data_IF_618881879206
#
_entry.id   IF_618881879206
#
_cell.length_a   1.000
_cell.length_b   1.000
_cell.length_c   1.000
_cell.angle_alpha   90.00
_cell.angle_beta   90.00
_cell.angle_gamma   90.00
#
_symmetry.space_group_name_H-M   'P 1'
#
loop_
_entity.id
_entity.type
_entity.pdbx_description
1 polymer ?
#
# COMPACT_ATOMS: atom_id res chain seq x y z
N UNK A 1 18.77 -40.05 -6.22
CA UNK A 1 18.49 -38.73 -5.40
C UNK A 1 17.51 -38.24 -6.64
N UNK A 2 16.68 -37.08 -5.38
CA UNK A 2 15.08 -37.40 -5.55
C UNK A 2 15.51 -35.22 -6.00
N UNK A 3 15.10 -34.79 -7.52
CA UNK A 3 15.12 -33.79 -7.88
C UNK A 3 13.82 -32.89 -7.43
N UNK A 4 14.16 -31.39 -7.01
CA UNK A 4 12.45 -30.82 -6.46
C UNK A 4 12.60 -29.56 -6.94
N UNK A 5 11.70 -29.23 -7.67
CA UNK A 5 11.10 -28.18 -8.02
C UNK A 5 9.81 -27.84 -7.39
N UNK A 6 10.24 -26.64 -6.89
CA UNK A 6 8.85 -25.29 -6.45
C UNK A 6 8.62 -23.95 -7.18
N UNK A 7 7.36 -24.11 -7.15
CA UNK A 7 6.85 -23.00 -7.66
C UNK A 7 5.96 -22.16 -6.79
N UNK A 8 6.55 -20.73 -6.98
CA UNK A 8 5.29 -19.46 -6.25
C UNK A 8 4.20 -19.63 -7.19
N UNK A 9 2.82 -19.99 -6.71
CA UNK A 9 1.79 -20.00 -7.41
C UNK A 9 1.08 -18.47 -6.53
N UNK A 10 0.34 -17.66 -7.40
CA UNK A 10 -0.98 -16.52 -6.66
C UNK A 10 0.37 -15.92 -5.95
N UNK A 11 1.43 -15.46 -5.97
CA UNK A 11 2.12 -14.48 -5.01
C UNK A 11 1.09 -13.34 -4.90
N UNK A 12 1.28 -12.65 -3.50
CA UNK A 12 0.76 -11.54 -3.24
C UNK A 12 1.62 -10.46 -3.24
N UNK A 13 1.84 -9.45 -4.02
CA UNK A 13 3.04 -8.77 -4.46
C UNK A 13 2.95 -7.08 -3.79
N UNK A 14 3.62 -7.24 -2.65
CA UNK A 14 4.05 -5.69 -2.29
C UNK A 14 4.92 -4.97 -2.80
N UNK A 15 5.26 -3.85 -3.41
CA UNK A 15 6.29 -3.05 -3.86
C UNK A 15 7.15 -1.89 -2.73
N UNK A 16 7.56 -1.64 -2.55
CA UNK A 16 8.42 -1.06 -1.90
C UNK A 16 9.06 0.19 -3.04
N UNK A 17 8.71 1.48 -3.11
CA UNK A 17 9.77 2.62 -3.83
C UNK A 17 10.34 3.93 -2.81
N UNK A 18 11.38 4.61 -3.18
CA UNK A 18 11.41 5.65 -2.60
C UNK A 18 11.58 7.29 -3.33
N UNK A 19 11.35 8.31 -3.05
CA UNK A 19 11.29 9.19 -3.34
C UNK A 19 12.05 10.21 -2.89
N UNK A 20 12.82 11.14 -3.72
CA UNK A 20 13.35 12.10 -2.92
C UNK A 20 13.21 13.78 -3.72
N UNK A 21 12.34 13.92 -2.80
CA UNK A 21 11.37 14.79 -2.34
C UNK A 21 11.12 15.68 -1.26
N UNK A 22 11.05 17.51 -1.22
CA UNK A 22 10.95 18.07 -0.50
C UNK A 22 9.71 17.57 0.59
N UNK A 23 9.75 17.63 1.91
CA UNK A 23 8.52 17.11 2.74
C UNK A 23 7.84 18.04 3.52
N UNK A 24 9.08 19.35 4.03
CA UNK A 24 8.24 20.53 4.32
C UNK A 24 6.90 21.16 4.14
N UNK A 25 7.18 21.10 2.63
CA UNK A 25 5.41 21.86 2.20
C UNK A 25 4.24 21.04 2.52
N UNK A 26 4.51 19.98 2.52
CA UNK A 26 3.63 19.25 2.67
C UNK A 26 2.97 18.84 4.21
N UNK A 27 4.45 18.68 5.04
CA UNK A 27 4.22 18.30 6.64
C UNK A 27 3.75 19.82 7.03
N UNK A 28 3.72 20.70 6.41
CA UNK A 28 3.22 22.34 6.66
C UNK A 28 1.68 22.30 6.97
N UNK A 29 0.99 21.70 5.83
CA UNK A 29 0.06 21.43 5.11
C UNK A 29 -0.65 20.10 5.90
N UNK A 30 -0.35 19.33 6.24
CA UNK A 30 -0.51 18.17 7.12
C UNK A 30 -0.92 18.62 8.81
N UNK A 31 0.05 19.61 9.11
CA UNK A 31 0.10 19.89 10.42
C UNK A 31 -1.27 21.47 10.77
N UNK A 32 -1.74 21.78 9.63
CA UNK A 32 -2.71 22.28 9.87
C UNK A 32 -3.85 22.40 10.98
N UNK A 33 -4.62 22.90 11.57
CA UNK A 33 -5.30 22.65 12.59
C UNK A 33 -6.53 22.74 12.03
N UNK A 34 -6.93 22.53 10.89
CA UNK A 34 -8.39 22.18 9.83
C UNK A 34 -8.35 20.58 9.99
N UNK A 35 -9.61 20.23 9.48
CA UNK A 35 -9.98 18.70 8.65
C UNK A 35 -9.40 18.70 7.58
N UNK A 36 -8.40 17.92 7.35
CA UNK A 36 -7.78 17.67 6.06
C UNK A 36 -9.10 16.62 4.97
N UNK A 37 -8.65 17.35 3.61
CA UNK A 37 -9.81 16.51 2.64
C UNK A 37 -9.23 15.11 2.63
N UNK A 38 -9.78 14.50 1.87
CA UNK A 38 -9.46 12.83 1.80
C UNK A 38 -9.35 12.96 0.04
N UNK A 39 -8.96 14.49 -0.31
CA UNK A 39 -8.65 14.35 -1.52
C UNK A 39 -7.26 15.45 -1.45
N UNK A 40 -6.01 15.05 -0.72
CA UNK A 40 -4.75 15.85 -0.93
C UNK A 40 -3.93 15.53 -2.37
N UNK A 41 -4.14 15.02 -3.14
CA UNK A 41 -3.48 14.69 -4.38
C UNK A 41 -3.90 16.08 -5.08
N UNK A 42 -5.41 16.32 -5.24
CA UNK A 42 -5.50 17.89 -5.76
C UNK A 42 -4.73 19.53 -4.86
N UNK A 43 -4.15 19.04 -4.26
CA UNK A 43 -3.44 20.52 -3.41
C UNK A 43 -1.70 20.48 -4.37
N UNK A 44 -1.73 21.83 -3.97
CA UNK A 44 -0.16 22.02 -4.97
C UNK A 44 0.85 21.45 -4.62
N UNK A 45 0.63 21.69 -3.08
CA UNK A 45 1.82 20.71 -2.45
C UNK A 45 2.10 19.24 -2.60
N UNK A 46 1.38 18.44 -2.69
CA UNK A 46 1.32 17.21 -2.43
C UNK A 46 1.60 16.91 -4.37
N UNK A 47 1.83 17.60 -5.09
CA UNK A 47 2.12 17.62 -6.58
C UNK A 47 3.36 16.71 -6.85
N UNK A 48 4.43 16.69 -6.22
CA UNK A 48 5.61 16.21 -6.57
C UNK A 48 5.43 14.73 -6.12
N UNK A 49 4.82 14.34 -4.66
CA UNK A 49 4.40 13.15 -3.88
C UNK A 49 3.54 12.39 -4.63
N UNK A 50 2.12 12.95 -5.44
CA UNK A 50 1.73 12.44 -6.33
C UNK A 50 2.38 12.11 -7.87
N UNK A 51 3.33 12.79 -8.31
CA UNK A 51 3.75 12.39 -9.42
C UNK A 51 4.65 10.92 -9.33
N UNK A 52 5.80 11.18 -8.41
CA UNK A 52 5.99 9.96 -7.91
C UNK A 52 5.48 8.31 -7.49
N UNK A 53 4.24 9.10 -6.70
CA UNK A 53 3.10 7.70 -6.82
C UNK A 53 2.51 7.30 -8.22
N UNK A 54 2.50 7.98 -9.07
CA UNK A 54 2.17 7.60 -10.13
C UNK A 54 2.66 7.26 -11.13
N UNK A 55 4.16 6.98 -11.53
CA UNK A 55 5.07 7.04 -11.49
C UNK A 55 5.64 5.23 -11.26
N UNK A 56 5.52 5.22 -9.94
CA UNK A 56 6.03 4.49 -8.73
C UNK A 56 4.60 2.93 -9.39
N UNK A 57 3.54 4.00 -9.27
CA UNK A 57 2.15 2.64 -9.90
C UNK A 57 2.14 2.27 -11.33
N UNK A 58 2.65 3.10 -12.48
CA UNK A 58 2.99 2.84 -13.42
C UNK A 58 4.16 1.19 -13.71
N UNK A 59 5.49 1.82 -12.91
CA UNK A 59 6.29 0.49 -12.94
C UNK A 59 5.77 -0.93 -12.59
N UNK A 60 4.80 -1.00 -11.42
CA UNK A 60 4.19 -1.71 -10.91
C UNK A 60 3.55 -2.24 -11.20
N UNK A 61 2.33 -1.95 -12.23
CA UNK A 61 1.53 -2.55 -12.94
C UNK A 61 1.71 -2.91 -14.27
N UNK A 62 2.66 -2.69 -14.89
CA UNK A 62 3.80 -2.91 -16.33
C UNK A 62 4.58 -4.06 -15.73
N UNK A 63 5.53 -4.37 -14.52
CA UNK A 63 5.69 -5.25 -13.79
C UNK A 63 4.84 -6.79 -13.50
N UNK A 64 3.80 -6.43 -13.30
CA UNK A 64 2.35 -7.26 -13.36
C UNK A 64 1.76 -7.45 -14.75
N UNK A 65 1.72 -7.06 -15.18
CA UNK A 65 1.16 -7.00 -16.68
C UNK A 65 -0.45 -6.81 -17.23
N UNK A 66 -0.73 -5.79 -15.80
CA UNK A 66 -1.94 -5.51 -16.39
C UNK A 66 -2.22 -4.33 -17.39
N UNK A 67 -3.27 -4.51 -18.19
CA UNK A 67 -3.46 -3.34 -19.11
C UNK A 67 -4.60 -2.61 -18.76
N UNK A 68 -4.44 -1.45 -18.32
CA UNK A 68 -5.63 -0.26 -18.18
C UNK A 68 -5.57 0.89 -19.41
N UNK A 69 -6.47 1.56 -19.18
CA UNK A 69 -6.70 3.01 -20.08
C UNK A 69 -6.19 3.98 -19.29
N UNK A 70 -6.42 4.04 -17.92
CA UNK A 70 -5.79 5.66 -16.86
C UNK A 70 -5.78 4.59 -15.67
N UNK A 71 -4.73 5.60 -15.41
CA UNK A 71 -4.57 5.47 -13.12
C UNK A 71 -5.27 6.40 -12.48
N UNK A 72 -6.25 6.37 -12.43
CA UNK A 72 -6.82 7.22 -11.28
C UNK A 72 -6.54 7.08 -9.41
N UNK A 73 -6.06 8.33 -8.68
CA UNK A 73 -6.06 8.36 -7.48
C UNK A 73 -7.68 8.67 -7.03
N UNK A 74 -8.08 7.83 -6.04
CA UNK A 74 -9.89 8.32 -6.27
C UNK A 74 -9.91 8.93 -4.77
N UNK A 75 -8.83 8.48 -3.90
CA UNK A 75 -8.74 9.66 -2.32
C UNK A 75 -7.16 9.18 -2.27
N UNK A 76 -6.88 10.10 -1.58
CA UNK A 76 -5.26 11.07 -0.70
C UNK A 76 -6.10 11.26 0.76
N UNK A 77 -4.98 10.61 1.68
CA UNK A 77 -5.46 11.47 3.01
C UNK A 77 -4.66 11.27 3.38
N UNK A 78 -3.91 11.83 5.29
CA UNK A 78 -2.93 11.91 5.94
C UNK A 78 -3.12 11.38 7.19
N UNK A 79 -2.34 10.48 7.98
CA UNK A 79 -2.13 10.39 8.70
C UNK A 79 -1.63 10.80 10.05
N UNK A 80 -2.07 11.17 10.90
CA UNK A 80 -0.95 11.11 11.91
C UNK A 80 -1.35 10.81 13.16
N UNK A 81 0.12 9.71 13.48
CA UNK A 81 0.14 8.66 15.00
C UNK A 81 0.71 9.15 16.36
N UNK A 82 0.26 9.84 17.16
CA UNK A 82 1.09 9.91 18.73
C UNK A 82 2.04 8.36 18.68
N UNK A 83 2.45 8.87 19.83
CA UNK A 83 2.92 7.18 20.50
C UNK A 83 1.99 6.84 21.40
N UNK A 84 2.14 5.61 21.14
CA UNK A 84 0.71 4.28 22.01
C UNK A 84 -0.57 4.44 20.55
N UNK A 85 -0.58 5.09 19.87
CA UNK A 85 -1.60 5.24 18.84
C UNK A 85 -1.27 4.27 17.64
N UNK A 86 -2.41 4.00 17.33
CA UNK A 86 -2.57 2.17 16.03
C UNK A 86 -3.51 2.56 15.06
N UNK A 87 -3.28 2.24 13.80
CA UNK A 87 -4.41 1.67 12.52
C UNK A 87 -4.72 0.29 12.60
N UNK A 88 -6.34 0.12 13.40
CA UNK A 88 -6.57 -1.65 12.94
C UNK A 88 -6.81 -2.17 12.23
N UNK A 89 -6.46 -3.06 12.34
CA UNK A 89 -6.71 -3.95 10.83
C UNK A 89 -8.12 -3.51 9.67
N UNK A 90 -7.56 -3.70 8.49
CA UNK A 90 -8.77 -2.64 7.61
C UNK A 90 -8.07 -3.22 6.34
N UNK A 91 -9.13 -3.40 5.27
CA UNK A 91 -9.04 -2.96 3.82
C UNK A 91 -9.59 -1.97 2.73
N UNK A 92 -8.74 -1.79 1.52
CA UNK A 92 -10.04 -0.82 0.77
C UNK A 92 -10.90 -0.88 0.67
N UNK A 93 -11.99 -0.83 0.33
CA UNK A 93 -12.68 -1.40 -0.93
C UNK A 93 -13.03 -0.51 -1.95
N UNK A 94 -13.50 -1.34 -2.73
CA UNK A 94 -14.19 -0.16 -4.33
C UNK A 94 -12.26 0.30 -5.06
N UNK A 95 -11.37 -0.20 -4.86
CA UNK A 95 -10.21 0.39 -5.63
C UNK A 95 -9.40 -0.89 -5.63
N UNK A 96 -8.33 -0.61 -6.49
CA UNK A 96 -7.53 -1.97 -7.15
C UNK A 96 -5.55 -1.79 -6.42
N UNK A 97 -5.08 -0.87 -6.36
CA UNK A 97 -4.08 -0.94 -5.20
C UNK A 97 -4.46 0.28 -4.14
N UNK A 98 -3.67 -0.04 -3.14
CA UNK A 98 -3.66 0.82 -2.13
C UNK A 98 -2.19 1.47 -1.66
N UNK A 99 -2.06 2.18 -1.05
CA UNK A 99 -0.34 2.37 -0.81
C UNK A 99 -0.68 3.39 0.16
N UNK A 100 1.10 3.57 0.89
CA UNK A 100 1.56 4.23 2.13
C UNK A 100 2.55 4.74 1.73
N UNK A 101 3.10 6.08 2.15
CA UNK A 101 4.05 6.90 2.22
C UNK A 101 4.61 7.62 3.25
N UNK A 102 5.85 7.91 3.89
CA UNK A 102 6.39 8.07 5.30
C UNK A 102 6.93 9.36 4.85
N UNK A 103 6.50 10.28 5.76
CA UNK A 103 7.08 11.72 5.42
C UNK A 103 7.80 12.39 6.99
N UNK A 104 7.46 11.39 8.17
CA UNK A 104 8.18 11.40 9.08
C UNK A 104 8.06 10.24 10.04
N UNK A 105 9.17 9.32 10.26
CA UNK A 105 8.49 7.76 10.52
C UNK A 105 9.66 7.64 11.82
N UNK A 106 10.67 8.07 12.18
CA UNK A 106 11.78 7.33 13.21
C UNK A 106 11.47 6.17 13.38
N UNK A 107 11.52 5.99 15.07
CA UNK A 107 11.31 4.72 15.86
C UNK A 107 9.82 4.30 15.47
N UNK A 108 9.33 4.32 14.49
CA UNK A 108 7.78 4.22 14.61
C UNK A 108 7.71 2.34 14.19
N UNK A 109 6.33 2.15 14.62
CA UNK A 109 5.78 0.74 13.94
C UNK A 109 5.82 0.52 12.43
N UNK A 110 6.59 -0.94 12.15
CA UNK A 110 6.12 -1.18 10.94
C UNK A 110 4.32 -1.45 10.30
N UNK A 111 4.50 -1.40 9.31
CA UNK A 111 3.35 -1.68 8.39
C UNK A 111 3.32 -3.00 8.21
N UNK A 112 2.35 -4.17 8.91
CA UNK A 112 2.05 -5.34 9.24
C UNK A 112 0.91 -6.09 7.90
N UNK A 113 0.90 -7.03 7.07
CA UNK A 113 0.14 -7.54 6.47
C UNK A 113 -0.38 -8.96 6.65
N UNK A 114 -1.47 -9.37 6.80
CA UNK A 114 -1.88 -10.93 6.74
C UNK A 114 -1.49 -11.32 5.74
N UNK A 115 -1.53 -12.93 5.74
CA UNK A 115 -1.78 -13.87 5.22
C UNK A 115 -2.71 -14.41 4.29
N UNK A 116 -3.18 -13.48 3.02
CA UNK A 116 -4.93 -13.69 2.86
C UNK A 116 -5.46 -14.82 2.43
N UNK A 117 -4.60 -16.19 2.59
CA UNK A 117 -5.07 -17.06 2.28
C UNK A 117 -6.11 -18.03 3.64
N UNK A 118 -7.29 -18.41 3.08
CA UNK A 118 -8.24 -18.69 4.08
C UNK A 118 -7.80 -19.84 5.28
N UNK A 119 -6.90 -20.88 4.67
CA UNK A 119 -6.77 -21.96 5.50
C UNK A 119 -5.46 -21.85 6.21
N UNK A 120 -4.27 -20.84 5.25
CA UNK A 120 -2.35 -21.09 5.79
C UNK A 120 -2.59 -20.83 7.24
N UNK A 121 -3.47 -20.17 8.15
CA UNK A 121 -3.26 -20.30 9.73
C UNK A 121 -3.95 -21.77 10.10
N UNK A 122 -4.05 -22.70 9.80
CA UNK A 122 -5.34 -23.63 10.56
C UNK A 122 -4.14 -24.50 11.08
N UNK A 123 -2.92 -24.98 10.54
CA UNK A 123 -1.94 -25.51 11.05
C UNK A 123 -0.50 -25.18 10.91
N UNK A 124 -0.03 -25.12 11.62
CA UNK A 124 1.42 -24.42 11.83
C UNK A 124 2.38 -25.43 12.70
N UNK A 125 3.59 -26.08 11.72
CA UNK A 125 4.20 -26.66 12.34
C UNK A 125 5.64 -25.69 12.77
N UNK A 126 6.39 -25.85 13.57
CA UNK A 126 7.26 -25.21 13.88
C UNK A 126 8.16 -24.44 12.86
N UNK A 127 8.59 -23.40 12.51
CA UNK A 127 9.72 -22.87 11.28
C UNK A 127 10.15 -21.77 12.17
N UNK A 128 10.76 -21.45 10.96
CA UNK A 128 12.01 -20.11 11.23
C UNK A 128 10.91 -19.05 9.93
N UNK A 129 10.15 -17.98 10.51
CA UNK A 129 9.54 -17.38 9.70
C UNK A 129 10.42 -16.61 8.32
N UNK A 130 9.79 -17.06 7.60
CA UNK A 130 9.87 -16.23 6.12
C UNK A 130 8.93 -15.43 5.18
N UNK A 131 8.75 -15.17 4.17
CA UNK A 131 7.82 -14.93 2.93
C UNK A 131 6.98 -15.69 2.74
N UNK A 132 7.37 -17.27 2.97
CA UNK A 132 6.58 -18.58 2.62
C UNK A 132 5.76 -19.10 4.05
N UNK A 133 5.86 -18.73 4.29
CA UNK A 133 5.42 -19.62 6.32
C UNK A 133 5.11 -18.43 7.04
N UNK A 134 4.93 -17.25 6.90
CA UNK A 134 4.24 -16.24 8.03
C UNK A 134 2.84 -15.93 7.60
N UNK A 135 2.06 -16.03 8.89
CA UNK A 135 0.89 -15.66 8.53
C UNK A 135 0.44 -13.99 8.45
N UNK A 136 1.89 -13.59 9.14
CA UNK A 136 1.97 -11.75 9.36
C UNK A 136 3.21 -11.85 8.91
N UNK A 137 3.20 -10.83 7.51
CA UNK A 137 5.10 -10.08 7.50
C UNK A 137 4.84 -8.69 7.76
N UNK A 138 6.02 -8.28 8.00
CA UNK A 138 5.75 -6.54 8.23
C UNK A 138 6.88 -6.28 7.04
N UNK A 139 6.79 -4.49 7.23
CA UNK A 139 7.79 -3.69 6.45
C UNK A 139 7.86 -2.82 7.27
N UNK A 140 9.01 -1.91 7.47
CA UNK A 140 9.60 -0.63 8.25
C UNK A 140 9.13 0.31 7.48
N UNK A 141 8.73 1.07 8.16
CA UNK A 141 8.38 2.75 8.29
C UNK A 141 9.60 3.28 8.10
N UNK A 142 10.40 3.80 6.66
CA UNK A 142 11.02 4.36 6.21
C UNK A 142 10.65 5.90 5.89
N UNK A 143 11.35 6.71 6.20
CA UNK A 143 11.43 7.79 5.82
C UNK A 143 11.20 8.47 4.39
N UNK A 144 10.87 8.61 3.76
CA UNK A 144 11.07 9.19 1.71
C UNK A 144 10.65 7.78 1.45
N UNK A 145 9.99 7.03 1.61
CA UNK A 145 9.71 6.01 1.53
C UNK A 145 8.48 5.46 1.26
N UNK A 146 7.97 4.40 0.43
CA UNK A 146 6.36 4.21 0.87
C UNK A 146 5.70 2.64 0.24
N UNK A 147 5.12 2.10 -0.07
CA UNK A 147 4.72 0.42 -0.15
C UNK A 147 3.25 0.64 -1.07
N UNK A 148 3.26 0.11 -1.99
CA UNK A 148 2.02 -0.19 -3.14
C UNK A 148 1.70 -1.55 -2.80
N UNK A 149 0.76 -1.51 -3.05
CA UNK A 149 -0.20 -3.12 -2.43
C UNK A 149 -1.61 -3.66 -3.02
N UNK A 150 -2.09 -4.81 -3.42
CA UNK A 150 -3.56 -4.83 -3.35
C UNK A 150 -4.31 -4.44 -2.48
N UNK A 151 -5.17 -3.37 -2.59
CA UNK A 151 -6.64 -2.90 -2.06
C UNK A 151 -7.17 -3.67 -0.76
N UNK A 152 -7.65 -4.91 -1.32
CA UNK A 152 -7.86 -6.19 -1.15
C UNK A 152 -6.94 -6.97 0.42
N UNK A 153 -5.56 -6.42 0.13
CA UNK A 153 -4.94 -6.87 1.21
C UNK A 153 -4.80 -6.69 2.57
N UNK A 154 -5.64 -7.12 3.84
CA UNK A 154 -5.66 -7.04 5.30
C UNK A 154 -4.21 -6.32 5.60
N UNK A 155 -4.15 -4.83 6.08
CA UNK A 155 -3.19 -4.87 6.94
C UNK A 155 -3.47 -3.81 8.05
N UNK A 156 -2.33 -3.50 9.10
CA UNK A 156 -2.19 -2.82 10.01
C UNK A 156 -1.04 -2.10 10.15
N UNK A 157 -1.18 -1.10 11.52
CA UNK A 157 -0.11 -0.58 11.78
C UNK A 157 -0.29 -0.52 13.53
N UNK A 158 0.65 -1.70 14.19
CA UNK A 158 0.69 -1.85 15.58
C UNK A 158 0.82 -0.21 16.64
N UNK A 159 0.63 -0.41 17.52
CA UNK A 159 1.12 0.94 18.59
C UNK A 159 2.31 1.67 18.49
N UNK A 160 2.76 3.00 17.68
CA UNK A 160 3.82 3.35 17.42
C UNK A 160 4.69 3.46 18.51
N UNK A 161 5.92 4.03 18.75
CA UNK A 161 6.70 4.57 19.98
C UNK A 161 6.86 6.36 19.91
N UNK A 162 6.67 6.55 18.56
CA UNK A 162 6.95 7.89 18.43
C UNK A 162 6.11 8.48 17.60
N UNK A 163 6.07 9.78 16.98
CA UNK A 163 5.42 10.53 16.15
C UNK A 163 5.18 10.03 14.83
N UNK A 164 4.61 9.87 14.06
CA UNK A 164 4.30 9.89 12.60
C UNK A 164 3.73 9.73 11.90
N UNK A 165 3.84 10.74 10.40
CA UNK A 165 3.06 11.20 9.34
C UNK A 165 3.38 10.59 8.00
N UNK A 166 2.19 9.75 7.92
CA UNK A 166 2.39 9.16 6.40
C UNK A 166 1.14 9.74 5.76
N UNK A 167 1.43 9.56 3.93
CA UNK A 167 0.39 9.89 3.40
C UNK A 167 0.05 8.03 2.64
N UNK A 168 -1.33 8.11 2.63
CA UNK A 168 -2.56 6.77 2.14
C UNK A 168 -2.83 7.63 1.01
N UNK A 169 -3.12 6.69 -0.16
CA UNK A 169 -3.95 6.62 -1.29
C UNK A 169 -4.26 5.80 -1.49
N UNK A 170 -5.59 5.36 -2.07
CA UNK A 170 -6.09 4.54 -3.67
C UNK A 170 -6.33 4.38 -4.65
N UNK A 171 -5.96 3.80 -5.62
CA UNK A 171 -5.90 3.81 -7.07
C UNK A 171 -6.56 2.76 -7.52
N UNK A 172 -7.87 3.24 -8.65
CA UNK A 172 -8.84 2.52 -9.84
C UNK A 172 -8.01 2.68 -10.88
N UNK A 173 -8.17 1.79 -11.53
CA UNK A 173 -7.37 1.60 -13.05
C UNK A 173 -8.99 1.94 -13.95
N UNK A 174 -8.71 2.95 -15.02
CA UNK A 174 -9.81 2.84 -15.75
C UNK A 174 -9.51 1.44 -17.03
N UNK A 175 -10.83 1.81 -17.72
CA UNK A 175 -10.59 0.64 -18.71
C UNK A 175 -11.43 -0.77 -18.55
N UNK A 176 -11.17 -1.35 -19.70
CA UNK A 176 -12.43 -2.42 -19.86
C UNK A 176 -12.10 -3.87 -18.80
N UNK A 177 -12.21 -4.31 -18.04
CA UNK A 177 -12.36 -5.49 -17.14
C UNK A 177 -13.11 -6.38 -17.39
N UNK A 178 -12.39 -7.81 -17.42
CA UNK A 178 -12.43 -9.24 -17.86
C UNK A 178 -12.38 -9.15 -19.04
N UNK A 179 -12.83 -10.35 -19.46
CA UNK A 179 -12.63 -10.74 -20.94
C UNK A 179 -13.48 -10.27 -21.94
N UNK A 180 -13.58 -9.48 -23.03
CA UNK A 180 -13.87 -8.88 -23.81
C UNK A 180 -15.12 -10.32 -24.34
N UNK A 181 -16.34 -9.86 -24.59
CA UNK A 181 -17.22 -10.37 -25.64
C UNK A 181 -17.87 -11.42 -24.67
N UNK A 182 -17.34 -11.40 -22.98
CA UNK A 182 -18.06 -12.31 -22.02
C UNK A 182 -18.74 -11.30 -21.23
N UNK A 183 -19.86 -12.01 -20.73
CA UNK A 183 -20.66 -11.15 -19.48
C UNK A 183 -19.74 -10.70 -18.39
N UNK A 184 -18.67 -11.34 -18.07
CA UNK A 184 -17.85 -10.52 -16.65
C UNK A 184 -17.02 -9.31 -17.62
N UNK A 185 -17.45 -9.04 -18.77
CA UNK A 185 -16.73 -7.64 -19.33
C UNK A 185 -17.65 -6.24 -19.01
N UNK A 186 -16.54 -5.55 -18.24
CA UNK A 186 -16.93 -4.47 -17.43
C UNK A 186 -16.38 -3.03 -17.98
N UNK A 187 -16.64 -1.78 -18.32
CA UNK A 187 -15.66 -0.77 -18.35
C UNK A 187 -16.40 0.36 -16.88
N UNK A 188 -15.02 0.26 -16.42
CA UNK A 188 -15.23 1.25 -15.26
C UNK A 188 -14.58 2.64 -15.83
#
# INVERSE_FOLDING_TARGET
MVDVKSFDCFPTAISQFSLEINHEPIIEIVNLPSDLPDQLFREKNFKPLVNGILEATTKVLYKQQYQYDKIEITNMWANKLNSGESHPPHTHSNNFLSGVYYLKAGKTAPIQFFDPRPAANVLQPRNTPNWHNSSMIQFDSIEGSGYIFPSWLQHWVPPTKEYRISVSWNILLRGNYGRQGTLQNAHI
#
